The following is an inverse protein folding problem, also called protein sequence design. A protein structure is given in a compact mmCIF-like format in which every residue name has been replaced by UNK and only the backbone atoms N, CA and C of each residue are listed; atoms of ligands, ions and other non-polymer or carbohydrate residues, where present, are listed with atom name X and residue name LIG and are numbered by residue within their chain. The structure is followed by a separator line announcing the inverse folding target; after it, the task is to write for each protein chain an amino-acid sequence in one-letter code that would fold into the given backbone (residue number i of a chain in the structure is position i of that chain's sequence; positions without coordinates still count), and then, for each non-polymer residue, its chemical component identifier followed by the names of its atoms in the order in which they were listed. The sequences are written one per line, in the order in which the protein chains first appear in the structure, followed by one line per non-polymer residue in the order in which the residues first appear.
data_IF_424801906024
#
_entry.id   IF_424801906024
#
_cell.length_a   1.000
_cell.length_b   1.000
_cell.length_c   1.000
_cell.angle_alpha   90.00
_cell.angle_beta   90.00
_cell.angle_gamma   90.00
#
_symmetry.space_group_name_H-M   'P 1'
#
loop_
_entity.id
_entity.type
_entity.pdbx_description
1 polymer ?
#
# COMPACT_ATOMS: atom_id res chain seq x y z
N UNK A 1 -14.61 -11.16 -1.44
CA UNK A 1 -14.28 -11.55 -0.15
C UNK A 1 -13.44 -12.45 -0.62
N UNK A 2 -12.29 -12.67 0.02
CA UNK A 2 -11.31 -13.54 0.05
C UNK A 2 -11.32 -15.44 0.51
N UNK A 3 -12.71 -15.26 1.00
CA UNK A 3 -13.29 -16.84 2.06
C UNK A 3 -13.89 -16.31 2.72
N UNK A 4 -14.39 -17.36 3.39
CA UNK A 4 -15.60 -17.29 4.61
C UNK A 4 -14.72 -17.31 6.04
N UNK A 5 -14.97 -15.79 6.89
CA UNK A 5 -13.86 -15.85 7.75
C UNK A 5 -14.62 -16.88 8.91
N UNK A 6 -13.26 -17.26 10.10
CA UNK A 6 -13.75 -17.90 10.77
C UNK A 6 -12.96 -17.43 12.15
N UNK A 7 -12.54 -16.08 12.22
CA UNK A 7 -11.65 -15.10 13.11
C UNK A 7 -13.11 -13.96 13.00
N UNK A 8 -12.65 -12.80 14.31
CA UNK A 8 -13.40 -11.40 13.73
C UNK A 8 -12.46 -10.55 13.05
N UNK A 9 -12.07 -11.33 11.93
CA UNK A 9 -11.04 -10.60 10.82
C UNK A 9 -11.65 -10.91 8.83
N UNK A 10 -11.89 -9.39 8.48
CA UNK A 10 -12.67 -9.75 7.19
C UNK A 10 -12.02 -9.42 6.34
N UNK A 11 -11.43 -10.31 4.87
CA UNK A 11 -10.72 -9.49 4.20
C UNK A 11 -11.60 -9.53 2.60
N UNK A 12 -11.18 -8.06 2.14
CA UNK A 12 -11.92 -8.23 0.57
C UNK A 12 -10.61 -7.52 0.07
N UNK A 13 -10.93 -7.76 -1.36
CA UNK A 13 -10.06 -7.39 -2.87
C UNK A 13 -11.30 -6.77 -3.52
N UNK A 14 -10.80 -6.01 -4.86
CA UNK A 14 -11.69 -5.92 -5.82
C UNK A 14 -11.17 -6.61 -7.26
N UNK A 15 -12.29 -7.59 -7.88
CA UNK A 15 -11.98 -7.50 -9.46
C UNK A 15 -12.06 -6.58 -10.71
N UNK A 16 -12.82 -5.55 -10.35
CA UNK A 16 -12.71 -3.86 -10.72
C UNK A 16 -11.29 -3.31 -11.09
N UNK A 17 -10.62 -3.21 -12.10
CA UNK A 17 -9.22 -2.96 -12.41
C UNK A 17 -9.48 -1.32 -12.19
N UNK A 18 -10.44 -0.50 -12.20
CA UNK A 18 -10.18 1.09 -12.34
C UNK A 18 -10.39 1.18 -10.38
N UNK A 19 -10.70 0.18 -9.34
CA UNK A 19 -11.07 0.45 -8.29
C UNK A 19 -9.38 -0.24 -7.28
N UNK A 20 -8.52 0.18 -7.16
CA UNK A 20 -6.85 -0.02 -6.12
C UNK A 20 -7.09 -0.29 -5.04
N UNK A 21 -7.18 -0.95 -4.17
CA UNK A 21 -7.14 -1.65 -3.02
C UNK A 21 -6.69 -0.67 -2.23
N UNK A 22 -5.39 -0.24 -2.54
CA UNK A 22 -4.23 0.74 -1.44
C UNK A 22 -5.09 2.33 -1.91
N UNK A 23 -5.30 2.61 -3.18
CA UNK A 23 -5.89 3.68 -2.68
C UNK A 23 -7.30 4.36 -2.00
N UNK A 24 -8.34 2.82 -2.05
CA UNK A 24 -9.06 2.65 -0.86
C UNK A 24 -8.95 3.23 0.11
N UNK A 25 -7.61 2.71 1.06
CA UNK A 25 -6.83 2.42 2.35
C UNK A 25 -6.67 3.78 2.46
N UNK A 26 -6.14 4.86 1.08
CA UNK A 26 -5.78 6.30 1.49
C UNK A 26 -6.46 7.16 1.68
N UNK A 27 -7.83 6.77 0.71
CA UNK A 27 -9.45 7.43 1.01
C UNK A 27 -10.09 7.18 2.08
N UNK A 28 -9.47 6.12 3.17
CA UNK A 28 -10.40 6.18 4.19
C UNK A 28 -9.42 6.62 5.38
N UNK A 29 -8.27 6.26 5.04
CA UNK A 29 -7.37 6.98 5.95
C UNK A 29 -7.83 9.07 6.24
N UNK A 30 -7.94 9.40 4.87
CA UNK A 30 -8.39 10.76 4.77
C UNK A 30 -9.78 10.85 5.69
N UNK A 31 -10.67 9.74 5.84
CA UNK A 31 -11.74 9.96 6.48
C UNK A 31 -11.47 9.49 8.19
N UNK A 32 -10.40 9.60 8.63
CA UNK A 32 -9.93 8.74 9.72
C UNK A 32 -10.31 7.26 10.19
N UNK A 33 -10.33 6.42 9.24
CA UNK A 33 -10.48 5.40 9.46
C UNK A 33 -8.98 4.76 8.87
N UNK A 34 -8.55 3.29 9.64
CA UNK A 34 -7.68 2.59 8.93
C UNK A 34 -7.87 1.16 8.60
N UNK A 35 -7.96 1.48 7.30
CA UNK A 35 -8.02 -0.34 6.31
C UNK A 35 -6.98 -0.23 6.05
N UNK A 36 -6.54 -1.78 6.39
CA UNK A 36 -4.97 -2.30 6.63
C UNK A 36 -5.06 -3.12 5.04
N UNK A 37 -4.12 -2.40 4.61
CA UNK A 37 -3.69 -2.73 3.15
C UNK A 37 -2.88 -4.34 3.34
N UNK A 38 -2.94 -5.18 2.64
CA UNK A 38 -2.11 -5.95 2.27
C UNK A 38 -1.76 -6.35 0.90
N UNK A 39 -0.20 -6.66 0.59
CA UNK A 39 0.10 -6.92 -0.76
C UNK A 39 -0.10 -8.48 -1.56
N UNK A 40 -0.51 -8.39 -2.45
CA UNK A 40 -0.34 -9.68 -3.21
C UNK A 40 0.66 -10.72 -2.66
N UNK A 41 0.19 -11.77 -2.86
CA UNK A 41 1.45 -12.76 -2.10
C UNK A 41 0.91 -14.09 -2.96
N UNK A 42 1.60 -14.88 -3.13
CA UNK A 42 1.37 -16.47 -3.89
C UNK A 42 -0.55 -16.79 -3.86
N UNK A 43 -0.90 -15.70 -4.90
CA UNK A 43 -1.82 -16.35 -5.45
C UNK A 43 -3.28 -15.38 -5.04
N UNK A 44 -3.14 -14.81 -3.83
CA UNK A 44 -3.39 -14.08 -2.94
C UNK A 44 -3.60 -12.42 -3.89
N UNK A 45 -4.44 -12.02 -3.78
CA UNK A 45 -4.11 -10.57 -4.63
C UNK A 45 -4.04 -9.66 -3.67
N UNK A 46 -4.10 -8.44 -3.86
CA UNK A 46 -3.76 -6.88 -2.99
C UNK A 46 -5.31 -6.50 -2.22
N UNK A 47 -5.10 -6.51 -1.52
CA UNK A 47 -6.35 -6.78 -0.25
C UNK A 47 -6.50 -5.57 1.22
N UNK A 48 -7.76 -5.66 1.60
CA UNK A 48 -7.67 -4.94 2.64
C UNK A 48 -8.21 -5.36 4.05
N UNK A 49 -7.75 -5.82 4.88
CA UNK A 49 -8.04 -6.34 5.96
C UNK A 49 -8.77 -5.00 7.41
N UNK A 50 -10.18 -5.99 7.74
CA UNK A 50 -10.26 -5.71 8.70
C UNK A 50 -10.84 -6.05 9.82
N UNK A 51 -10.66 -5.79 11.24
CA UNK A 51 -10.23 -6.41 12.22
C UNK A 51 -11.86 -5.75 13.43
N UNK A 52 -12.38 -6.49 13.52
CA UNK A 52 -13.70 -6.56 14.00
C UNK A 52 -13.66 -6.99 15.53
N UNK A 53 -14.15 -6.24 16.12
CA UNK A 53 -14.10 -6.22 17.85
C UNK A 53 -15.95 -5.98 18.42
N UNK A 54 -15.90 -6.20 19.99
CA UNK A 54 -17.36 -5.81 20.23
C UNK A 54 -17.79 -4.77 19.99
N UNK A 55 -16.85 -3.44 20.28
CA UNK A 55 -17.10 -2.24 20.21
C UNK A 55 -16.90 -1.48 18.51
N UNK A 56 -16.79 -2.09 17.68
CA UNK A 56 -16.65 -2.12 16.16
C UNK A 56 -18.30 -1.63 15.97
N UNK A 57 -17.84 -0.22 15.14
CA UNK A 57 -19.51 0.54 14.43
C UNK A 57 -19.54 -0.17 12.99
N UNK A 58 -20.27 -1.37 12.84
CA UNK A 58 -20.11 -2.14 11.41
C UNK A 58 -20.85 -0.98 10.19
N UNK A 59 -21.97 -0.44 11.09
CA UNK A 59 -23.03 0.69 9.83
C UNK A 59 -21.88 1.95 9.45
N UNK A 60 -21.12 2.32 10.26
CA UNK A 60 -20.36 3.08 10.17
C UNK A 60 -18.96 2.64 9.16
N UNK A 61 -18.45 1.84 9.43
CA UNK A 61 -17.53 0.96 8.69
C UNK A 61 -17.94 0.48 7.02
N UNK A 62 -18.97 0.72 6.97
CA UNK A 62 -19.37 0.06 5.89
C UNK A 62 -19.48 1.02 4.36
N UNK A 63 -20.28 2.58 5.31
CA UNK A 63 -20.52 4.29 5.08
C UNK A 63 -19.08 4.25 4.61
N UNK A 64 -18.09 4.30 5.22
CA UNK A 64 -16.75 4.54 5.00
C UNK A 64 -16.73 4.26 3.91
N UNK A 65 -16.22 2.65 3.87
CA UNK A 65 -15.73 1.85 2.85
C UNK A 65 -16.49 2.36 1.44
N UNK A 66 -17.86 2.37 1.36
CA UNK A 66 -18.39 2.98 0.40
C UNK A 66 -17.84 4.07 -0.21
N UNK A 67 -17.77 5.37 0.71
CA UNK A 67 -17.54 6.30 0.39
C UNK A 67 -15.96 6.51 -0.04
N UNK A 68 -15.08 6.03 0.41
CA UNK A 68 -14.05 5.50 0.18
C UNK A 68 -13.46 4.63 -1.25
N UNK A 69 -14.63 3.85 -1.60
CA UNK A 69 -14.68 3.05 -2.59
C UNK A 69 -14.90 4.60 -4.11
N UNK A 70 -15.80 4.89 -3.45
CA UNK A 70 -16.57 5.59 -4.96
C UNK A 70 -15.59 7.05 -4.94
N UNK A 71 -14.82 7.31 -3.86
CA UNK A 71 -13.62 8.53 -4.08
C UNK A 71 -12.48 7.79 -4.96
N UNK A 72 -11.96 6.65 -4.60
CA UNK A 72 -10.87 5.38 -4.86
C UNK A 72 -11.07 5.78 -6.69
N UNK A 73 -12.39 5.22 -6.62
CA UNK A 73 -13.09 5.02 -8.10
C UNK A 73 -12.34 6.55 -9.17
N UNK A 74 -12.89 7.41 -9.06
CA UNK A 74 -12.98 8.63 -9.64
C UNK A 74 -11.11 8.94 -9.58
N UNK A 75 -10.79 8.49 -8.79
CA UNK A 75 -8.61 8.83 -8.86
C UNK A 75 -8.65 7.78 -9.99
N UNK A 76 -9.24 6.62 -9.78
CA UNK A 76 -7.95 5.27 -10.17
C UNK A 76 -6.70 4.89 -9.88
N UNK A 77 -6.85 3.57 -10.16
CA UNK A 77 -4.73 3.36 -9.41
C UNK A 77 -4.05 4.35 -9.71
N UNK A 78 -2.84 4.23 -8.98
CA UNK A 78 -1.68 5.20 -8.96
C UNK A 78 -0.91 4.86 -10.19
N UNK A 79 -0.05 6.01 -10.95
CA UNK A 79 0.43 6.06 -12.25
C UNK A 79 1.74 5.78 -12.09
N UNK A 80 1.86 4.61 -12.16
CA UNK A 80 3.74 3.70 -11.51
C UNK A 80 4.20 4.28 -12.90
N UNK A 81 5.50 4.58 -13.29
CA UNK A 81 5.94 5.32 -14.01
C UNK A 81 6.74 3.60 -14.82
N UNK A 82 6.52 3.66 -15.87
CA UNK A 82 6.80 1.71 -16.76
C UNK A 82 8.22 2.34 -16.79
N UNK A 83 8.54 0.75 -16.63
CA UNK A 83 10.41 0.27 -16.18
C UNK A 83 10.80 0.86 -14.63
N UNK A 84 10.11 1.52 -13.89
CA UNK A 84 10.34 1.73 -12.24
C UNK A 84 10.87 -0.01 -11.88
N UNK A 85 9.68 -0.55 -12.00
CA UNK A 85 9.90 -2.28 -11.44
C UNK A 85 11.09 -2.78 -11.82
N UNK A 86 11.20 -2.65 -13.13
CA UNK A 86 12.59 -3.23 -13.66
C UNK A 86 13.86 -2.60 -13.05
N UNK A 87 13.61 -1.04 -13.10
CA UNK A 87 14.73 -0.28 -12.59
C UNK A 87 15.55 -0.86 -11.40
N UNK A 88 13.95 -0.91 -10.28
CA UNK A 88 14.35 -1.31 -9.28
C UNK A 88 14.60 -2.71 -8.68
N UNK A 89 14.28 -3.83 -9.15
CA UNK A 89 14.47 -5.03 -9.41
C UNK A 89 16.04 -5.32 -9.89
N UNK A 90 16.83 -4.61 -11.01
CA UNK A 90 18.12 -4.47 -11.68
C UNK A 90 19.23 -3.77 -10.44
N UNK A 91 18.54 -2.93 -9.11
CA UNK A 91 19.08 -2.23 -8.28
C UNK A 91 19.94 -3.13 -7.22
N UNK A 92 21.29 -2.78 -7.00
CA UNK A 92 22.15 -3.14 -6.22
C UNK A 92 22.25 -2.67 -4.85
N UNK A 93 21.15 -2.74 -4.11
CA UNK A 93 20.87 -1.90 -2.70
C UNK A 93 21.54 -1.94 -1.98
N UNK A 94 22.60 -2.85 -1.64
CA UNK A 94 23.91 -3.05 -0.97
C UNK A 94 25.07 -1.99 -1.04
N UNK A 95 25.35 -1.54 -2.29
CA UNK A 95 25.79 -0.60 -2.96
C UNK A 95 25.57 0.82 -2.75
N UNK A 96 24.07 1.15 -2.87
CA UNK A 96 23.46 2.37 -2.40
C UNK A 96 23.20 2.74 -1.31
N UNK A 97 24.19 4.34 -1.09
CA UNK A 97 24.29 4.75 0.01
C UNK A 97 23.11 5.41 0.19
N UNK A 98 22.92 6.50 1.86
CA UNK A 98 21.83 6.58 2.25
C UNK A 98 21.49 8.12 1.49
N UNK A 99 21.77 8.47 0.91
CA UNK A 99 21.67 9.82 -0.34
C UNK A 99 21.45 9.48 -1.26
N UNK A 100 21.63 8.37 -1.77
CA UNK A 100 21.24 7.77 -3.14
C UNK A 100 19.66 6.74 -2.54
N UNK A 101 19.88 6.31 -1.61
CA UNK A 101 18.47 5.70 -1.36
C UNK A 101 17.14 6.77 -0.79
N UNK A 102 17.68 8.09 -0.20
CA UNK A 102 16.62 9.05 -0.28
C UNK A 102 16.71 9.34 -1.43
N UNK A 103 17.21 10.15 -2.60
CA UNK A 103 17.04 10.41 -4.02
C UNK A 103 15.89 9.29 -4.37
N UNK A 104 16.12 7.66 -4.23
CA UNK A 104 15.21 6.99 -4.74
C UNK A 104 14.09 6.85 -4.65
N UNK A 105 13.44 7.22 -3.35
CA UNK A 105 12.60 7.36 -1.93
C UNK A 105 11.76 8.35 -2.69
N UNK A 106 12.58 9.65 -2.62
CA UNK A 106 11.59 11.04 -3.18
C UNK A 106 11.34 11.23 -4.88
N UNK A 107 11.84 9.84 -5.20
CA UNK A 107 11.43 10.08 -6.59
C UNK A 107 10.17 9.22 -6.82
N UNK A 108 9.45 8.45 -5.51
CA UNK A 108 8.05 8.27 -5.69
C UNK A 108 7.18 8.89 -4.32
N UNK A 109 7.66 10.15 -4.17
CA UNK A 109 7.04 10.84 -3.41
C UNK A 109 7.15 10.31 -1.63
N UNK A 110 8.37 9.68 -1.50
CA UNK A 110 8.75 9.09 -0.24
C UNK A 110 9.71 10.22 0.36
N UNK A 111 9.15 11.12 1.39
CA UNK A 111 10.19 12.15 1.79
C UNK A 111 10.54 11.80 3.09
N UNK A 112 11.82 11.29 3.72
CA UNK A 112 12.50 10.62 4.93
C UNK A 112 12.54 11.80 5.93
N UNK A 113 12.52 13.12 5.48
CA UNK A 113 12.85 14.19 6.05
C UNK A 113 11.49 14.92 7.22
N UNK A 114 10.57 14.50 6.78
CA UNK A 114 9.22 14.84 7.36
C UNK A 114 8.22 15.76 6.81
N UNK A 115 8.15 15.98 5.25
CA UNK A 115 7.36 17.37 4.71
C UNK A 115 6.41 16.80 4.57
N UNK A 116 5.73 15.65 4.18
CA UNK A 116 5.18 15.16 3.54
C UNK A 116 4.55 14.03 3.93
N UNK A 117 2.90 13.33 3.90
CA UNK A 117 2.66 12.15 4.27
C UNK A 117 2.58 11.48 2.60
N UNK A 118 3.95 10.34 2.33
CA UNK A 118 3.61 9.83 0.86
C UNK A 118 1.92 9.40 0.75
N UNK A 119 1.92 9.60 -0.15
CA UNK A 119 0.97 8.69 -1.00
C UNK A 119 0.77 7.09 -0.78
N UNK A 120 0.44 6.83 0.43
CA UNK A 120 0.47 5.28 0.58
C UNK A 120 0.27 4.07 -0.45
N UNK A 121 -1.04 4.71 -1.41
CA UNK A 121 -1.37 3.92 -2.22
C UNK A 121 -0.39 3.50 -3.52
N UNK A 122 0.52 4.22 -3.92
CA UNK A 122 1.59 4.38 -4.81
C UNK A 122 2.83 3.64 -4.58
N UNK A 123 2.85 4.20 -2.74
CA UNK A 123 4.03 3.04 -2.11
C UNK A 123 3.85 1.58 -2.01
N UNK A 124 2.69 1.52 -1.89
CA UNK A 124 1.79 -0.53 -2.12
C UNK A 124 1.81 -0.45 -3.47
N UNK A 125 1.38 0.42 -4.30
CA UNK A 125 1.58 -0.22 -5.71
C UNK A 125 2.78 -0.95 -6.30
N UNK A 126 4.19 -0.12 -5.62
CA UNK A 126 5.26 -0.04 -6.12
C UNK A 126 6.04 -1.43 -5.77
N UNK A 127 5.48 -1.74 -3.86
CA UNK A 127 6.02 -2.45 -3.50
C UNK A 127 5.35 -4.12 -3.72
N UNK A 128 3.77 -4.07 -4.37
CA UNK A 128 3.37 -5.40 -4.68
C UNK A 128 4.04 -5.64 -6.03
N UNK A 129 4.53 -4.97 -7.28
CA UNK A 129 4.50 -5.20 -8.77
C UNK A 129 6.17 -5.79 -8.12
N UNK A 130 6.64 -5.74 -7.21
CA UNK A 130 8.28 -5.89 -6.89
C UNK A 130 8.86 -7.29 -6.61
N UNK A 131 9.20 -8.20 -6.87
CA UNK A 131 8.99 -10.15 -6.80
C UNK A 131 9.87 -9.61 -5.29
N UNK A 132 9.11 -10.52 -4.75
CA UNK A 132 9.15 -10.53 -2.89
C UNK A 132 10.69 -10.03 -2.62
N UNK A 133 11.50 -11.07 -2.97
CA UNK A 133 13.24 -10.90 -2.25
C UNK A 133 13.43 -9.55 -2.63
N UNK A 134 13.07 -8.48 -3.73
CA UNK A 134 13.27 -7.61 -3.89
C UNK A 134 12.68 -6.63 -3.13
N UNK A 135 11.28 -6.73 -2.75
CA UNK A 135 10.62 -6.25 -1.77
C UNK A 135 11.24 -6.34 -0.49
N UNK A 136 11.58 -7.47 -0.06
CA UNK A 136 12.34 -7.66 1.55
C UNK A 136 13.20 -6.94 1.61
N UNK A 137 14.25 -6.83 0.32
CA UNK A 137 15.62 -6.16 0.59
C UNK A 137 15.17 -4.48 0.32
N UNK A 138 14.29 -4.07 -0.04
CA UNK A 138 14.28 -2.63 -0.05
C UNK A 138 13.55 -2.16 1.47
N UNK A 139 12.77 -3.03 1.67
CA UNK A 139 12.20 -2.45 2.91
C UNK A 139 13.44 -2.93 4.16
N UNK A 140 14.41 -3.37 4.26
CA UNK A 140 15.66 -3.68 4.83
C UNK A 140 16.40 -2.33 5.09
N UNK A 141 16.53 -1.90 3.75
CA UNK A 141 17.39 -0.50 3.20
C UNK A 141 16.57 0.23 4.31
N UNK A 142 15.47 0.48 3.92
CA UNK A 142 14.44 1.66 4.39
C UNK A 142 14.22 1.73 5.97
N UNK A 143 14.28 0.51 6.60
CA UNK A 143 14.22 0.60 8.01
C UNK A 143 15.82 0.93 8.36
N UNK A 144 17.19 0.48 8.00
CA UNK A 144 17.83 0.80 7.79
C UNK A 144 18.81 2.52 8.03
N UNK A 145 18.11 2.84 6.94
CA UNK A 145 18.09 4.51 6.54
C UNK A 145 17.07 5.14 8.05
N UNK A 146 16.11 4.59 8.24
CA UNK A 146 15.04 5.27 8.81
C UNK A 146 15.81 5.45 10.31
N UNK A 147 16.31 4.38 11.05
CA UNK A 147 16.93 4.43 12.10
C UNK A 147 18.70 4.72 12.34
N UNK A 148 19.35 5.02 11.00
CA UNK A 148 20.42 5.51 11.43
C UNK A 148 20.92 7.05 11.76
#
# INVERSE_FOLDING_TARGET
MLGEPAVPLVAVTSDDPALDVFVIADEARARGWFFQPQLSYRGIPPNLHFTLTGVSDVGALLTALADSAKAARAVGPPDVPSGLVEALDGLDLDTLDDAGFAGLLASVGVDLSGGGEPEMATVNTILDALPPATREALLIRFLSALYA
#
